data_IF_573594700134
#
_entry.id   IF_573594700134
#
_cell.length_a   1.000
_cell.length_b   1.000
_cell.length_c   1.000
_cell.angle_alpha   90.00
_cell.angle_beta   90.00
_cell.angle_gamma   90.00
#
_symmetry.space_group_name_H-M   'P 1'
#
loop_
_entity.id
_entity.type
_entity.pdbx_description
1 polymer ?
#
# COMPACT_ATOMS: atom_id res chain seq x y z
N UNK A 1 -6.20 -9.34 -5.85
CA UNK A 1 -5.46 -7.78 -5.08
C UNK A 1 -6.07 -7.21 -3.41
N UNK A 2 -5.31 -7.02 -3.03
CA UNK A 2 -5.98 -6.65 -1.80
C UNK A 2 -6.50 -5.37 -0.84
N UNK A 3 -7.29 -5.08 -0.42
CA UNK A 3 -7.59 -3.54 0.40
C UNK A 3 -6.42 -2.89 0.32
N UNK A 4 -5.37 -3.55 1.47
CA UNK A 4 -4.78 -1.83 1.65
C UNK A 4 -3.51 -1.98 0.57
N UNK A 5 -3.26 -2.99 -0.70
CA UNK A 5 -2.84 -2.52 -1.52
C UNK A 5 -3.44 -1.22 -2.61
N UNK A 6 -4.96 -1.40 -2.61
CA UNK A 6 -5.78 -0.39 -3.19
C UNK A 6 -5.89 0.94 -2.72
N UNK A 7 -6.05 0.88 -1.29
CA UNK A 7 -5.70 2.00 -0.52
C UNK A 7 -4.32 2.50 -0.31
N UNK A 8 -3.12 1.98 -0.40
CA UNK A 8 -1.96 2.75 -0.68
C UNK A 8 -1.76 3.03 -1.98
N UNK A 9 -2.46 3.08 -3.25
CA UNK A 9 -2.20 3.19 -4.33
C UNK A 9 -3.18 4.85 -4.78
N UNK A 10 -3.97 4.69 -3.61
CA UNK A 10 -4.95 6.03 -3.18
C UNK A 10 -4.31 7.05 -3.12
N UNK A 11 -3.70 7.10 -1.93
CA UNK A 11 -3.21 7.82 -1.15
C UNK A 11 -1.89 8.12 -1.82
N UNK A 12 -1.27 7.31 -2.86
CA UNK A 12 -0.06 7.95 -3.81
C UNK A 12 -0.51 8.76 -4.53
N UNK A 13 -1.38 8.25 -5.28
CA UNK A 13 -2.24 9.53 -5.99
C UNK A 13 -2.70 10.37 -5.84
N UNK A 14 -2.75 10.66 -4.51
CA UNK A 14 -3.06 11.75 -3.54
C UNK A 14 -2.09 12.92 -2.85
N UNK A 15 -0.63 12.59 -3.99
CA UNK A 15 0.88 12.78 -3.66
C UNK A 15 1.48 12.47 -2.49
N UNK A 16 0.96 11.80 -1.51
CA UNK A 16 1.58 11.27 -0.11
C UNK A 16 2.90 10.61 -0.88
N UNK A 17 3.73 10.83 0.82
CA UNK A 17 4.95 10.07 0.27
C UNK A 17 4.66 8.79 1.10
N UNK A 18 5.53 7.53 0.95
CA UNK A 18 5.92 6.21 1.26
C UNK A 18 6.04 6.25 2.73
N UNK A 19 6.45 7.55 3.72
CA UNK A 19 5.98 7.02 4.83
C UNK A 19 4.97 7.57 5.50
N UNK A 20 4.25 8.80 4.90
CA UNK A 20 2.66 9.35 4.96
C UNK A 20 1.76 8.00 4.92
N UNK A 21 2.50 7.41 3.79
CA UNK A 21 1.03 6.21 3.52
C UNK A 21 1.52 5.12 4.64
N UNK A 22 2.41 4.83 4.81
CA UNK A 22 2.88 3.91 6.07
C UNK A 22 2.04 4.24 7.40
N UNK A 23 1.93 5.64 7.72
CA UNK A 23 1.71 6.45 9.01
C UNK A 23 0.23 6.28 8.64
N UNK A 24 -0.56 6.51 7.98
CA UNK A 24 -2.01 6.58 7.40
C UNK A 24 -2.42 4.93 7.05
N UNK A 25 -2.02 3.88 6.87
CA UNK A 25 -2.25 2.48 6.80
C UNK A 25 -2.13 2.07 8.66
N UNK A 26 -1.04 2.36 9.23
CA UNK A 26 -1.09 1.55 10.23
C UNK A 26 -2.04 2.30 11.22
N UNK A 27 -1.74 3.95 11.39
CA UNK A 27 -3.11 4.62 12.09
C UNK A 27 -4.98 4.28 11.63
N UNK A 28 -4.96 3.66 10.48
CA UNK A 28 -6.26 2.89 10.31
C UNK A 28 -6.33 1.17 10.25
N UNK A 29 -5.00 0.80 11.06
CA UNK A 29 -5.48 -0.96 10.68
C UNK A 29 -5.42 -1.45 9.83
N UNK A 30 -5.07 -0.85 9.08
CA UNK A 30 -5.49 -1.55 7.59
C UNK A 30 -4.31 -2.98 7.57
N UNK A 31 -5.21 -4.47 6.81
CA UNK A 31 -4.45 -5.11 7.23
C UNK A 31 -3.01 -5.01 5.96
N UNK A 32 -1.77 -5.69 6.21
CA UNK A 32 -0.89 -6.24 5.43
C UNK A 32 -1.25 -6.76 4.23
N UNK A 33 -0.81 -6.67 2.95
CA UNK A 33 -0.86 -7.98 2.18
C UNK A 33 -0.63 -9.72 2.26
N UNK A 34 0.59 -9.02 3.17
CA UNK A 34 1.47 -11.02 3.88
C UNK A 34 1.25 -10.91 5.36
N UNK A 35 0.27 -10.42 5.53
CA UNK A 35 -0.24 -10.51 6.72
C UNK A 35 0.61 -10.43 7.61
N UNK A 36 1.86 -9.63 7.47
CA UNK A 36 2.14 -8.67 8.88
C UNK A 36 1.30 -7.75 9.82
N UNK A 37 1.72 -7.81 10.64
CA UNK A 37 1.11 -6.60 11.81
C UNK A 37 1.05 -5.56 11.12
N UNK A 38 2.06 -4.64 10.78
CA UNK A 38 2.26 -3.58 10.60
C UNK A 38 2.79 -3.29 8.99
N UNK A 39 2.30 -2.26 8.61
CA UNK A 39 3.04 -1.67 7.43
C UNK A 39 4.46 -0.79 7.50
N UNK A 40 5.14 -1.62 6.82
CA UNK A 40 6.81 -0.42 6.66
C UNK A 40 6.62 0.28 5.34
N UNK A 41 7.89 1.33 5.33
CA UNK A 41 7.96 1.84 4.11
C UNK A 41 8.43 0.84 2.92
N UNK A 42 9.01 -0.33 2.98
CA UNK A 42 9.65 -1.33 2.14
C UNK A 42 8.11 -1.72 1.68
N UNK A 43 7.30 -2.36 2.34
CA UNK A 43 5.86 -2.91 2.34
C UNK A 43 5.10 -2.57 1.43
N UNK A 44 5.30 -0.68 1.34
CA UNK A 44 4.39 -0.05 0.77
C UNK A 44 4.56 -0.06 0.17
N UNK A 45 6.15 0.02 -0.61
CA UNK A 45 6.90 0.16 -1.69
C UNK A 45 6.15 -1.15 -2.82
N UNK A 46 6.44 -2.35 -2.26
CA UNK A 46 6.51 -3.53 -2.64
C UNK A 46 4.78 -3.91 -2.84
N UNK A 47 3.82 -3.55 -2.31
CA UNK A 47 2.32 -3.51 -2.69
C UNK A 47 2.16 -2.18 -3.67
N UNK A 48 2.76 -0.99 -3.89
CA UNK A 48 2.48 -0.25 -5.25
C UNK A 48 3.31 -0.74 -6.31
N UNK A 49 4.46 -1.61 -6.32
CA UNK A 49 4.82 -2.38 -7.63
C UNK A 49 3.89 -3.28 -8.05
N UNK A 50 3.18 -4.36 -6.88
CA UNK A 50 2.37 -4.64 -7.34
C UNK A 50 1.22 -4.95 -7.94
N UNK A 51 0.76 -3.76 -7.05
CA UNK A 51 -0.58 -2.75 -7.98
C UNK A 51 -0.56 -2.38 -9.49
N UNK A 52 0.85 -1.89 -9.85
CA UNK A 52 0.72 -1.39 -11.14
C UNK A 52 1.28 -2.70 -12.14
N UNK A 53 1.46 -4.04 -12.02
CA UNK A 53 2.05 -4.98 -12.39
C UNK A 53 0.61 -5.53 -12.82
N UNK A 54 -0.23 -5.35 -12.01
CA UNK A 54 -1.65 -6.16 -11.59
C UNK A 54 -2.06 -5.17 -12.93
N UNK A 55 -2.20 -4.22 -12.81
CA UNK A 55 -2.97 -3.05 -13.62
C UNK A 55 -2.63 -3.19 -15.37
N UNK A 56 -1.00 -3.61 -15.87
CA UNK A 56 -0.68 -4.05 -16.46
C UNK A 56 -1.03 -5.29 -17.54
N UNK A 57 -1.70 -6.37 -16.80
CA UNK A 57 -2.13 -7.50 -17.24
C UNK A 57 -3.11 -7.59 -18.32
N UNK A 58 -3.63 -8.20 -19.25
CA UNK A 58 -4.33 -8.38 -20.52
C UNK A 58 -5.94 -8.37 -20.13
#
# INVERSE_FOLDING_TARGET
>A
MSAGARRAGQLRREGRSLAEIMHVLNRERVPTPSGREKWTRSSVQHALIRLRSDTSAP
#
